data_IF_085440174426
#
_entry.id   IF_085440174426
#
_cell.length_a   1.000
_cell.length_b   1.000
_cell.length_c   1.000
_cell.angle_alpha   90.00
_cell.angle_beta   90.00
_cell.angle_gamma   90.00
#
_symmetry.space_group_name_H-M   'P 1'
#
loop_
_entity.id
_entity.type
_entity.pdbx_description
1 polymer ?
#
# COMPACT_ATOMS: atom_id res chain seq x y z
N UNK A 1 -32.04 -4.66 -25.52
CA UNK A 1 -30.64 -5.05 -25.84
C UNK A 1 -30.82 -6.41 -25.49
N UNK A 2 -31.33 -6.90 -24.19
CA UNK A 2 -31.09 -8.36 -23.70
C UNK A 2 -32.78 -9.50 -25.06
N UNK A 3 -33.86 -8.74 -25.45
CA UNK A 3 -34.57 -9.31 -26.04
C UNK A 3 -34.07 -9.64 -27.49
N UNK A 4 -33.31 -9.00 -28.19
CA UNK A 4 -32.44 -8.94 -29.45
C UNK A 4 -31.75 -10.32 -29.31
N UNK A 5 -30.73 -10.15 -28.45
CA UNK A 5 -29.83 -11.65 -28.29
C UNK A 5 -30.95 -12.85 -28.23
N UNK A 6 -31.52 -12.83 -27.52
CA UNK A 6 -32.37 -13.94 -27.41
C UNK A 6 -33.28 -14.29 -28.38
N UNK A 7 -33.51 -12.76 -29.73
CA UNK A 7 -34.32 -13.53 -31.15
C UNK A 7 -32.76 -14.57 -31.80
N UNK A 8 -32.03 -13.68 -31.80
CA UNK A 8 -30.53 -14.26 -32.35
C UNK A 8 -30.11 -15.76 -31.54
N UNK A 9 -30.25 -15.90 -30.58
CA UNK A 9 -29.96 -17.06 -29.90
C UNK A 9 -31.30 -18.37 -30.64
N UNK A 10 -32.25 -17.98 -31.03
CA UNK A 10 -33.31 -19.07 -31.63
C UNK A 10 -33.14 -18.71 -32.70
N UNK A 11 -32.96 -18.14 -33.37
CA UNK A 11 -32.79 -18.18 -34.79
C UNK A 11 -31.15 -18.17 -35.77
N UNK A 12 -30.36 -18.38 -35.38
CA UNK A 12 -29.36 -18.69 -35.32
C UNK A 12 -29.01 -20.79 -35.89
N UNK A 13 -29.45 -21.38 -34.56
CA UNK A 13 -29.52 -23.23 -35.40
C UNK A 13 -30.15 -23.18 -36.24
N UNK A 14 -31.72 -22.58 -36.40
CA UNK A 14 -32.47 -22.57 -37.57
C UNK A 14 -31.69 -22.49 -38.89
N UNK A 15 -30.98 -21.12 -39.02
CA UNK A 15 -30.24 -20.35 -40.36
C UNK A 15 -28.98 -21.38 -40.83
N UNK A 16 -28.35 -22.14 -39.40
CA UNK A 16 -27.00 -23.40 -39.43
C UNK A 16 -27.61 -24.49 -40.44
N UNK A 17 -29.04 -24.94 -39.69
CA UNK A 17 -29.54 -26.01 -40.47
C UNK A 17 -30.00 -26.44 -41.66
N UNK A 18 -30.93 -25.03 -42.05
CA UNK A 18 -31.34 -24.20 -43.79
C UNK A 18 -29.70 -24.45 -44.90
N UNK A 19 -28.43 -23.82 -43.97
CA UNK A 19 -27.71 -23.82 -44.54
C UNK A 19 -27.06 -25.42 -44.69
N UNK A 20 -26.91 -26.13 -44.19
CA UNK A 20 -26.40 -27.63 -43.86
C UNK A 20 -27.17 -28.79 -45.53
N UNK A 21 -28.51 -28.42 -45.12
CA UNK A 21 -29.34 -28.89 -46.39
C UNK A 21 -29.04 -28.09 -47.75
N UNK A 22 -29.07 -27.09 -47.54
CA UNK A 22 -28.53 -26.55 -49.38
C UNK A 22 -27.38 -26.82 -49.62
N UNK A 23 -26.70 -26.57 -49.03
CA UNK A 23 -24.99 -26.86 -49.29
C UNK A 23 -24.97 -28.69 -49.54
N UNK A 24 -25.44 -29.90 -48.65
CA UNK A 24 -25.48 -30.86 -49.39
C UNK A 24 -25.87 -31.57 -50.78
N UNK A 25 -26.67 -30.35 -51.69
CA UNK A 25 -27.12 -30.20 -52.84
C UNK A 25 -26.07 -29.81 -53.85
N UNK A 26 -25.30 -29.25 -53.39
CA UNK A 26 -24.31 -28.30 -53.98
C UNK A 26 -22.89 -29.65 -54.34
N UNK A 27 -22.80 -30.52 -54.04
CA UNK A 27 -22.04 -32.16 -54.35
C UNK A 27 -22.39 -32.66 -55.59
N UNK A 28 -23.91 -32.60 -55.68
CA UNK A 28 -24.27 -32.88 -57.43
C UNK A 28 -24.47 -32.23 -58.42
N UNK A 29 -23.42 -31.52 -59.23
CA UNK A 29 -22.70 -31.39 -60.38
C UNK A 29 -23.95 -30.32 -61.47
N UNK A 30 -24.62 -29.84 -60.82
CA UNK A 30 -24.93 -28.56 -61.24
C UNK A 30 -25.18 -26.82 -61.29
N UNK A 31 -24.68 -26.34 -62.44
CA UNK A 31 -24.59 -24.93 -61.99
C UNK A 31 -26.03 -23.61 -62.16
N UNK A 32 -25.77 -23.19 -60.92
CA UNK A 32 -27.06 -22.02 -61.15
C UNK A 32 -26.16 -20.81 -60.64
N UNK A 33 -27.65 -19.48 -60.90
CA UNK A 33 -27.39 -18.59 -61.18
C UNK A 33 -27.17 -17.85 -60.04
N UNK A 34 -26.45 -16.54 -59.96
CA UNK A 34 -26.13 -15.31 -59.08
C UNK A 34 -27.36 -14.84 -58.34
N UNK A 35 -27.68 -16.47 -57.33
CA UNK A 35 -28.97 -15.87 -56.27
C UNK A 35 -29.10 -15.02 -55.07
N UNK A 36 -30.33 -13.89 -54.70
CA UNK A 36 -30.44 -13.54 -54.03
C UNK A 36 -29.82 -13.43 -52.49
N UNK A 37 -29.20 -14.61 -51.82
CA UNK A 37 -28.68 -14.32 -50.98
C UNK A 37 -27.75 -13.57 -50.82
N UNK A 38 -26.80 -13.32 -52.10
CA UNK A 38 -25.75 -12.21 -51.67
C UNK A 38 -25.56 -10.68 -51.13
N UNK A 39 -27.41 -10.40 -51.77
CA UNK A 39 -27.70 -9.66 -50.89
C UNK A 39 -28.16 -9.46 -49.78
N UNK A 40 -28.91 -10.46 -49.19
CA UNK A 40 -28.85 -10.47 -47.45
C UNK A 40 -27.57 -10.65 -46.65
N UNK A 41 -26.86 -11.42 -47.42
CA UNK A 41 -25.02 -10.87 -46.46
C UNK A 41 -25.16 -9.43 -46.63
N UNK A 42 -25.41 -8.80 -47.88
CA UNK A 42 -24.37 -7.59 -48.10
C UNK A 42 -25.09 -6.43 -46.74
N UNK A 43 -26.82 -6.40 -46.71
CA UNK A 43 -27.23 -6.09 -46.17
C UNK A 43 -26.99 -6.37 -44.51
N UNK A 44 -26.53 -7.68 -44.07
CA UNK A 44 -26.53 -7.68 -42.44
C UNK A 44 -25.26 -6.97 -42.08
N UNK A 45 -24.02 -7.35 -43.16
CA UNK A 45 -22.79 -6.51 -42.61
C UNK A 45 -22.96 -5.06 -42.44
N UNK A 46 -23.77 -4.19 -43.52
CA UNK A 46 -24.01 -3.08 -43.38
C UNK A 46 -25.09 -2.27 -41.95
N UNK A 47 -25.87 -3.70 -41.48
CA UNK A 47 -26.65 -3.30 -40.40
C UNK A 47 -25.70 -3.30 -39.14
N UNK A 48 -24.74 -4.42 -38.87
CA UNK A 48 -23.82 -4.27 -38.15
C UNK A 48 -22.86 -3.56 -38.30
N UNK A 49 -22.03 -3.20 -39.50
CA UNK A 49 -21.33 -1.64 -39.06
C UNK A 49 -22.14 -0.35 -38.60
N UNK A 50 -23.37 -0.30 -38.91
CA UNK A 50 -24.14 0.68 -38.13
C UNK A 50 -24.08 0.55 -37.08
N UNK A 51 -24.59 -0.48 -36.55
CA UNK A 51 -24.74 -0.41 -34.84
C UNK A 51 -23.93 -0.38 -34.35
N UNK A 52 -22.05 -0.91 -34.92
CA UNK A 52 -20.94 -0.67 -34.37
C UNK A 52 -20.85 1.03 -34.34
N UNK A 53 -21.44 1.46 -35.76
CA UNK A 53 -20.98 2.83 -35.60
C UNK A 53 -21.68 3.54 -34.27
N UNK A 54 -23.01 3.53 -34.32
CA UNK A 54 -24.08 3.89 -33.31
C UNK A 54 -23.59 3.43 -32.22
N UNK A 55 -23.18 2.45 -31.52
CA UNK A 55 -22.03 1.92 -30.16
C UNK A 55 -20.54 2.78 -30.06
N UNK A 56 -19.99 3.47 -30.91
CA UNK A 56 -19.11 3.92 -31.10
C UNK A 56 -19.32 5.70 -30.78
N UNK A 57 -20.68 6.15 -31.27
CA UNK A 57 -21.22 7.17 -31.19
C UNK A 57 -21.55 7.64 -29.81
N UNK A 58 -22.07 6.78 -29.07
CA UNK A 58 -22.46 6.52 -28.10
C UNK A 58 -21.48 6.44 -26.54
N UNK A 59 -20.44 6.58 -26.77
CA UNK A 59 -19.04 7.01 -26.11
C UNK A 59 -18.60 8.32 -26.35
N UNK A 60 -18.86 8.58 -27.28
CA UNK A 60 -18.18 10.00 -27.64
C UNK A 60 -18.58 11.33 -27.65
N UNK A 61 -19.96 11.57 -26.74
CA UNK A 61 -20.34 12.71 -26.21
C UNK A 61 -21.31 12.17 -24.99
N UNK A 62 -20.38 13.26 -24.01
CA UNK A 62 -21.45 13.48 -22.80
C UNK A 62 -20.08 14.39 -22.09
N UNK A 63 -19.93 15.49 -21.93
CA UNK A 63 -19.90 16.25 -21.41
C UNK A 63 -20.54 16.96 -20.36
N UNK A 64 -20.56 17.05 -19.39
CA UNK A 64 -21.38 17.70 -18.22
C UNK A 64 -22.81 16.96 -17.77
N UNK A 65 -22.79 15.93 -17.36
CA UNK A 65 -23.78 15.37 -16.44
C UNK A 65 -23.19 15.26 -15.30
N UNK A 66 -23.03 15.41 -14.02
CA UNK A 66 -23.05 14.70 -12.91
C UNK A 66 -24.12 13.89 -12.55
N UNK A 67 -23.71 12.76 -12.76
CA UNK A 67 -24.47 11.35 -12.82
C UNK A 67 -24.94 11.08 -10.95
N UNK A 68 -26.41 11.00 -10.86
CA UNK A 68 -27.16 10.36 -9.52
C UNK A 68 -26.51 9.35 -9.19
N UNK A 69 -26.16 8.63 -10.21
CA UNK A 69 -25.59 7.14 -9.27
C UNK A 69 -24.14 7.49 -8.77
N UNK A 70 -23.52 8.56 -9.19
CA UNK A 70 -22.08 8.53 -8.21
C UNK A 70 -22.35 9.37 -7.04
N UNK A 71 -23.86 9.95 -6.76
CA UNK A 71 -24.00 10.29 -5.37
C UNK A 71 -24.40 9.49 -4.37
N UNK A 72 -25.15 8.06 -5.30
CA UNK A 72 -25.87 6.88 -4.24
C UNK A 72 -24.37 6.30 -3.36
N UNK A 73 -23.93 5.75 -5.15
CA UNK A 73 -22.64 5.06 -4.33
C UNK A 73 -21.79 5.52 -4.26
N UNK A 74 -21.46 6.69 -3.38
CA UNK A 74 -20.84 7.21 -1.89
C UNK A 74 -21.27 7.28 -0.64
N UNK A 75 -22.64 6.89 -0.24
CA UNK A 75 -23.57 6.66 0.66
C UNK A 75 -23.43 5.30 1.30
N UNK A 76 -22.80 4.02 0.53
CA UNK A 76 -22.43 2.60 0.91
C UNK A 76 -21.39 2.47 1.34
N UNK A 77 -20.14 3.41 1.30
CA UNK A 77 -18.86 3.15 1.84
C UNK A 77 -18.19 2.57 1.49
N UNK A 78 -18.12 1.53 -0.09
CA UNK A 78 -17.66 0.86 -0.78
C UNK A 78 -16.58 1.70 -1.41
N UNK A 79 -15.46 2.39 -1.08
CA UNK A 79 -14.91 2.53 -1.91
C UNK A 79 -13.96 1.80 -3.49
N UNK A 80 -13.88 2.46 -4.65
CA UNK A 80 -13.54 1.63 -5.50
C UNK A 80 -12.28 1.47 -6.21
N UNK A 81 -11.70 0.51 -6.98
CA UNK A 81 -10.68 0.17 -7.45
C UNK A 81 -9.28 1.74 -7.81
N UNK A 82 -10.03 2.38 -8.47
CA UNK A 82 -9.51 4.11 -8.52
C UNK A 82 -9.62 4.90 -7.45
N UNK A 83 -9.52 4.80 -6.60
CA UNK A 83 -9.76 5.49 -5.41
C UNK A 83 -8.23 5.19 -4.69
N UNK A 84 -7.93 4.40 -4.77
CA UNK A 84 -6.91 3.33 -4.27
C UNK A 84 -5.27 3.52 -5.63
N UNK A 85 -5.30 4.22 -6.72
CA UNK A 85 -4.35 4.60 -7.28
C UNK A 85 -3.36 5.26 -6.67
N UNK A 86 -2.65 5.63 -6.63
CA UNK A 86 -1.60 6.94 -5.88
C UNK A 86 -1.80 7.79 -6.48
N UNK A 87 -2.02 9.21 -6.10
CA UNK A 87 -2.40 10.25 -6.71
C UNK A 87 -1.36 10.61 -8.06
N UNK A 88 -1.72 10.34 -8.91
CA UNK A 88 -1.24 10.22 -10.34
C UNK A 88 -0.22 11.92 -10.47
N UNK A 89 -0.32 13.03 -9.60
CA UNK A 89 0.35 13.99 -9.42
C UNK A 89 1.09 14.27 -8.71
N UNK A 90 1.47 13.09 -7.32
CA UNK A 90 2.64 13.33 -6.45
C UNK A 90 4.01 13.11 -7.15
N UNK A 91 4.39 13.05 -6.22
CA UNK A 91 6.36 12.77 -6.44
C UNK A 91 6.45 11.98 -7.07
N UNK A 92 6.60 10.83 -6.39
CA UNK A 92 6.85 9.63 -7.37
C UNK A 92 6.22 9.16 -8.32
N UNK A 93 5.41 9.46 -8.88
CA UNK A 93 4.49 9.40 -10.15
C UNK A 93 5.07 10.70 -11.29
N UNK A 94 4.77 11.70 -10.61
CA UNK A 94 5.31 13.21 -11.51
C UNK A 94 7.02 13.06 -11.54
N UNK A 95 7.82 12.93 -10.99
CA UNK A 95 9.17 13.24 -11.35
C UNK A 95 9.93 12.35 -12.18
N UNK A 96 10.77 12.66 -13.38
CA UNK A 96 11.37 12.25 -14.22
C UNK A 96 12.37 10.90 -13.27
N UNK A 97 11.54 9.59 -13.85
CA UNK A 97 12.63 7.94 -13.60
C UNK A 97 13.53 7.65 -13.72
N UNK A 98 14.97 7.28 -13.47
CA UNK A 98 15.72 6.74 -14.16
C UNK A 98 15.66 5.77 -14.86
N UNK A 99 16.12 4.92 -15.71
CA UNK A 99 16.57 3.19 -16.19
C UNK A 99 15.76 2.17 -15.66
N UNK A 100 16.14 2.55 -13.91
CA UNK A 100 15.13 1.28 -12.88
C UNK A 100 14.59 1.65 -12.29
N UNK A 101 13.56 2.72 -12.86
CA UNK A 101 12.36 3.39 -12.20
C UNK A 101 12.45 4.46 -11.04
N UNK A 102 13.61 4.51 -10.61
CA UNK A 102 13.79 5.44 -9.54
C UNK A 102 13.42 6.79 -9.87
N UNK A 103 13.15 7.89 -9.17
CA UNK A 103 12.88 9.11 -8.32
C UNK A 103 14.34 9.20 -8.00
N UNK A 104 14.83 10.81 -8.35
CA UNK A 104 16.11 11.12 -6.86
C UNK A 104 15.62 12.28 -6.42
N UNK A 105 15.87 12.50 -4.93
CA UNK A 105 15.48 13.84 -3.77
C UNK A 105 17.03 13.90 -3.08
N UNK A 106 16.89 15.48 -2.97
CA UNK A 106 18.21 15.56 -2.30
C UNK A 106 18.06 15.54 -1.01
N UNK A 107 18.75 15.27 -0.57
CA UNK A 107 18.71 15.48 1.49
C UNK A 107 18.95 16.73 1.70
N UNK A 108 18.11 17.43 2.47
CA UNK A 108 18.14 19.11 2.72
C UNK A 108 18.09 19.54 4.00
N UNK A 109 17.52 18.22 5.11
CA UNK A 109 18.24 17.95 6.58
C UNK A 109 18.33 17.21 7.24
N UNK A 110 18.68 17.23 8.21
CA UNK A 110 19.47 15.91 8.94
C UNK A 110 19.45 16.32 10.37
N UNK A 111 18.30 15.54 11.37
CA UNK A 111 18.53 16.23 12.47
C UNK A 111 18.70 14.94 13.58
N UNK A 112 19.63 14.84 13.88
CA UNK A 112 19.56 13.91 15.43
C UNK A 112 18.60 14.18 16.56
N UNK A 113 18.02 12.84 16.41
CA UNK A 113 17.38 12.99 17.68
C UNK A 113 17.49 12.11 19.18
N UNK A 114 18.35 11.29 19.13
CA UNK A 114 18.75 10.61 19.91
C UNK A 114 20.44 9.80 19.95
N UNK A 115 20.74 9.30 20.54
CA UNK A 115 22.48 8.33 20.35
C UNK A 115 22.64 8.02 18.94
N UNK A 116 21.75 7.26 18.44
CA UNK A 116 22.03 6.57 16.85
C UNK A 116 20.69 6.57 15.90
N UNK A 117 19.49 7.74 15.97
CA UNK A 117 18.65 7.72 15.40
C UNK A 117 18.75 9.18 14.96
N UNK A 118 18.54 9.36 13.60
CA UNK A 118 18.25 10.60 12.44
C UNK A 118 16.70 10.93 11.91
N UNK A 119 16.11 12.28 12.20
CA UNK A 119 15.26 12.23 11.05
C UNK A 119 16.16 13.29 9.88
N UNK A 120 15.53 12.47 8.69
CA UNK A 120 16.35 12.87 7.90
C UNK A 120 14.93 13.55 6.30
N UNK A 121 15.21 14.93 6.01
CA UNK A 121 14.14 15.49 5.05
C UNK A 121 14.47 15.58 4.27
N UNK A 122 13.90 15.20 2.65
CA UNK A 122 14.43 14.96 1.53
C UNK A 122 13.06 16.22 0.63
N UNK A 123 13.38 17.24 -0.04
CA UNK A 123 12.49 18.48 -0.17
C UNK A 123 12.29 17.82 -1.94
N UNK A 124 10.87 18.31 -1.91
CA UNK A 124 10.05 17.77 -3.50
C UNK A 124 10.73 19.46 -4.48
N UNK A 125 10.90 19.06 -5.32
CA UNK A 125 11.15 20.60 -6.32
C UNK A 125 9.75 21.20 -6.30
N UNK A 126 8.67 21.09 -6.41
CA UNK A 126 7.88 22.13 -5.83
C UNK A 126 7.14 21.79 -4.34
N UNK A 127 7.15 23.06 -3.61
CA UNK A 127 6.39 23.15 -2.53
C UNK A 127 4.93 22.81 -2.03
N UNK A 128 4.17 22.79 -3.15
CA UNK A 128 2.67 22.28 -3.28
C UNK A 128 2.49 21.01 -3.45
N UNK A 129 3.67 20.23 -4.17
CA UNK A 129 2.99 18.75 -4.30
C UNK A 129 3.04 17.52 -2.99
N UNK A 130 2.80 16.92 -2.80
CA UNK A 130 2.67 16.03 -2.36
C UNK A 130 3.36 14.35 -2.09
N UNK A 131 3.54 13.42 -1.81
CA UNK A 131 4.67 12.89 -1.98
C UNK A 131 4.23 11.77 -3.02
N UNK A 132 2.92 11.34 -3.06
CA UNK A 132 1.95 10.40 -3.83
C UNK A 132 2.32 8.59 -3.19
N UNK A 133 2.29 9.01 -1.69
CA UNK A 133 2.47 7.18 -0.94
C UNK A 133 1.18 7.08 -0.52
N UNK A 134 0.51 5.83 -0.83
CA UNK A 134 -0.64 5.40 -0.18
C UNK A 134 -0.31 5.16 1.07
N UNK A 135 -1.40 4.96 2.46
CA UNK A 135 -1.20 4.47 3.75
C UNK A 135 -1.03 2.86 3.73
N UNK A 136 0.31 2.49 4.32
CA UNK A 136 0.42 1.16 4.31
C UNK A 136 1.52 1.02 3.69
N UNK A 137 1.53 1.81 2.88
CA UNK A 137 2.93 1.76 1.47
C UNK A 137 4.30 2.38 2.09
N UNK A 138 5.29 2.06 1.39
CA UNK A 138 6.61 2.24 1.58
C UNK A 138 7.59 2.65 0.26
N UNK A 139 8.70 2.75 0.34
CA UNK A 139 9.63 3.28 -0.92
C UNK A 139 11.12 2.28 -0.63
N UNK A 140 11.55 1.69 -1.59
CA UNK A 140 12.60 0.98 -1.38
C UNK A 140 13.71 2.22 -1.51
N UNK A 141 15.21 2.74 -0.90
CA UNK A 141 15.97 3.58 -1.24
C UNK A 141 17.63 2.30 -1.99
N UNK A 142 17.86 3.35 -2.64
CA UNK A 142 19.00 2.10 -3.77
C UNK A 142 20.34 3.27 -2.93
N UNK A 143 21.16 2.54 -3.08
CA UNK A 143 22.55 3.26 -3.17
C UNK A 143 23.75 2.13 -3.26
N UNK A 144 24.74 2.72 -3.48
CA UNK A 144 25.99 1.59 -4.27
C UNK A 144 26.74 1.96 -3.10
N UNK A 145 27.45 0.45 -2.30
CA UNK A 145 28.02 0.88 -1.55
C UNK A 145 29.45 0.21 -1.22
N UNK A 146 30.29 0.03 -0.80
CA UNK A 146 31.21 -0.91 -0.17
C UNK A 146 30.83 -1.85 0.45
N UNK A 147 30.70 -3.36 0.07
CA UNK A 147 30.41 -4.34 1.27
C UNK A 147 31.46 -4.87 2.00
N UNK A 148 31.87 -4.92 3.21
CA UNK A 148 32.81 -5.22 3.94
C UNK A 148 33.40 -6.52 4.05
N UNK A 149 32.26 -7.51 3.90
CA UNK A 149 32.20 -8.83 3.83
C UNK A 149 32.90 -9.58 2.60
N UNK A 150 32.68 -8.64 1.21
CA UNK A 150 32.80 -9.49 0.24
C UNK A 150 34.36 -8.15 -0.36
N UNK A 151 34.25 -7.39 0.01
CA UNK A 151 35.55 -6.18 -0.63
C UNK A 151 34.68 -5.47 -1.86
N UNK A 152 34.14 -5.74 -2.03
CA UNK A 152 33.09 -5.55 -3.35
C UNK A 152 32.26 -4.23 -3.30
N UNK A 153 32.06 -3.47 -4.40
CA UNK A 153 31.07 -2.54 -4.31
C UNK A 153 29.53 -2.85 -5.27
N UNK A 154 28.25 -2.78 -4.55
CA UNK A 154 27.09 -3.43 -4.47
C UNK A 154 26.10 -2.21 -4.61
N UNK A 155 25.33 -2.68 -4.99
CA UNK A 155 24.09 -1.98 -5.30
C UNK A 155 23.25 -2.61 -3.84
N UNK A 156 22.52 -2.40 -3.38
CA UNK A 156 21.53 -2.19 -1.82
C UNK A 156 20.27 -1.66 -2.05
N UNK A 157 19.43 -2.47 -1.91
CA UNK A 157 17.86 -1.98 -1.61
C UNK A 157 17.38 -2.09 -0.22
N UNK A 158 16.92 -1.24 0.08
CA UNK A 158 16.29 -1.48 1.75
C UNK A 158 15.27 -0.27 1.65
N UNK A 159 13.89 -0.72 2.27
CA UNK A 159 12.43 -0.70 2.48
C UNK A 159 12.27 0.84 3.56
N UNK A 160 11.72 1.76 3.35
CA UNK A 160 11.79 2.76 4.47
C UNK A 160 10.50 3.47 4.32
N UNK A 161 9.76 3.28 5.14
CA UNK A 161 8.06 4.04 5.26
C UNK A 161 8.91 5.75 6.20
N UNK A 162 7.91 6.82 5.46
CA UNK A 162 7.89 7.98 6.01
C UNK A 162 7.15 7.86 7.20
N UNK A 163 7.74 9.13 8.04
CA UNK A 163 7.03 9.61 9.34
C UNK A 163 6.13 10.91 9.25
N UNK A 164 6.25 11.76 7.85
CA UNK A 164 5.27 12.96 7.34
C UNK A 164 4.52 12.19 7.07
N UNK A 165 3.38 13.02 7.10
CA UNK A 165 1.89 12.53 6.84
C UNK A 165 1.85 12.38 4.96
N UNK A 166 0.80 11.23 4.42
CA UNK A 166 0.72 11.58 2.98
C UNK A 166 0.18 13.26 2.72
N UNK A 167 -0.33 13.56 3.20
CA UNK A 167 -0.68 15.01 2.96
C UNK A 167 0.62 15.79 2.91
N UNK A 168 1.32 15.65 3.45
CA UNK A 168 2.38 16.60 3.65
C UNK A 168 3.20 17.26 2.24
N UNK A 169 3.33 18.78 1.83
CA UNK A 169 3.34 19.31 1.09
C UNK A 169 5.07 19.69 1.38
N UNK A 170 5.91 19.16 0.11
CA UNK A 170 6.58 20.14 -0.35
C UNK A 170 8.31 19.23 -0.05
N UNK A 171 7.78 18.28 1.47
CA UNK A 171 8.84 17.60 1.59
C UNK A 171 8.65 16.04 2.27
N UNK A 172 9.62 15.14 2.51
CA UNK A 172 8.86 14.11 2.56
C UNK A 172 10.12 13.49 4.17
N UNK A 173 9.93 12.80 4.86
CA UNK A 173 10.52 12.94 6.26
C UNK A 173 10.63 11.27 6.71
N UNK A 174 12.23 10.95 6.82
CA UNK A 174 12.54 9.67 7.38
C UNK A 174 12.83 9.48 8.68
N UNK A 175 12.28 8.72 9.79
CA UNK A 175 12.79 8.75 11.31
C UNK A 175 13.92 6.76 10.95
N UNK A 176 15.46 7.42 10.89
CA UNK A 176 16.50 6.05 10.60
C UNK A 176 17.32 5.72 11.86
N UNK A 177 17.44 4.80 12.37
CA UNK A 177 18.30 4.48 13.32
C UNK A 177 19.49 3.48 12.63
N UNK A 178 20.76 4.31 13.12
CA UNK A 178 22.13 3.51 12.60
C UNK A 178 22.67 2.78 13.01
N UNK A 179 23.11 1.88 12.36
CA UNK A 179 23.64 0.54 13.11
C UNK A 179 24.78 0.79 12.09
N UNK A 180 25.65 1.39 13.21
CA UNK A 180 27.15 1.31 13.31
C UNK A 180 28.33 0.02 13.06
N UNK A 181 29.23 0.35 12.62
CA UNK A 181 30.35 -1.15 12.49
C UNK A 181 31.07 -0.77 13.82
N UNK A 182 31.04 -2.22 14.76
CA UNK A 182 31.52 -2.19 15.93
C UNK A 182 30.51 -2.33 17.30
N UNK A 183 29.71 -1.64 17.11
CA UNK A 183 28.39 -2.25 18.17
C UNK A 183 28.08 -2.93 18.28
N UNK A 184 27.04 -4.33 17.82
CA UNK A 184 26.81 -5.32 18.27
C UNK A 184 27.70 -6.55 17.32
N UNK A 185 28.39 -7.07 18.52
CA UNK A 185 28.77 -8.52 18.21
C UNK A 185 28.54 -9.83 17.25
N UNK A 186 27.37 -9.70 16.76
CA UNK A 186 26.84 -10.36 16.30
C UNK A 186 26.24 -9.62 14.67
N UNK A 187 26.52 -8.19 14.51
CA UNK A 187 26.80 -7.85 13.41
C UNK A 187 27.74 -6.63 12.87
N UNK A 188 28.94 -7.22 13.45
CA UNK A 188 30.60 -6.31 13.32
C UNK A 188 30.42 -5.63 12.19
N UNK A 189 29.92 -5.17 11.47
CA UNK A 189 30.20 -4.60 9.45
C UNK A 189 28.75 -3.39 10.26
N UNK A 190 27.96 -3.68 11.09
CA UNK A 190 26.86 -2.94 11.00
C UNK A 190 25.98 -3.17 9.91
N UNK A 191 25.26 -1.86 9.86
CA UNK A 191 24.07 -1.86 8.29
C UNK A 191 24.33 -0.69 7.51
N UNK A 192 25.02 -1.81 6.43
CA UNK A 192 25.51 -1.08 5.07
C UNK A 192 24.29 0.11 4.52
N UNK A 193 23.11 0.75 4.26
CA UNK A 193 22.18 1.11 3.87
C UNK A 193 22.21 2.64 5.44
N UNK A 194 22.38 2.33 6.25
CA UNK A 194 22.01 2.97 7.44
C UNK A 194 23.19 4.23 7.34
N UNK A 195 24.44 3.17 7.69
CA UNK A 195 25.43 3.86 7.57
C UNK A 195 25.42 4.48 6.11
N UNK A 196 25.53 4.56 5.05
CA UNK A 196 25.89 4.66 3.59
C UNK A 196 24.65 6.53 4.17
N UNK A 197 23.38 6.21 4.56
CA UNK A 197 22.65 7.43 4.89
C UNK A 197 23.58 8.26 6.34
N UNK A 198 24.26 7.78 6.80
CA UNK A 198 24.66 8.74 8.00
C UNK A 198 25.89 9.54 7.24
N UNK A 199 26.57 9.13 6.34
CA UNK A 199 28.00 9.93 5.19
C UNK A 199 27.25 11.02 4.32
N UNK A 200 25.58 10.48 4.19
CA UNK A 200 24.85 11.13 3.31
C UNK A 200 25.48 12.85 3.15
N UNK A 201 25.29 13.62 2.02
CA UNK A 201 25.81 14.81 2.41
C UNK A 201 24.78 16.04 2.03
N UNK A 202 24.36 17.04 3.01
CA UNK A 202 23.23 17.48 2.33
C UNK A 202 23.85 18.39 0.87
N UNK A 203 22.59 18.17 0.20
CA UNK A 203 22.47 18.63 -1.33
C UNK A 203 22.57 17.59 -2.22
N UNK A 204 23.13 16.18 -1.18
CA UNK A 204 23.48 15.06 -2.01
C UNK A 204 21.65 14.15 -2.27
N UNK A 205 21.56 13.62 -3.60
CA UNK A 205 20.40 13.02 -3.47
C UNK A 205 20.10 11.51 -3.85
N UNK A 206 19.39 10.77 -3.33
CA UNK A 206 19.30 9.49 -3.18
C UNK A 206 18.02 9.09 -4.12
N UNK A 207 18.26 7.85 -4.75
CA UNK A 207 17.61 6.90 -5.30
C UNK A 207 16.92 6.62 -4.35
N UNK A 208 14.99 6.76 -5.03
CA UNK A 208 14.06 6.37 -4.30
C UNK A 208 13.06 5.41 -5.35
N UNK A 209 12.70 4.04 -5.04
CA UNK A 209 11.40 3.78 -6.05
C UNK A 209 10.14 3.30 -4.97
N UNK A 210 9.05 3.92 -5.89
CA UNK A 210 7.54 3.60 -4.86
C UNK A 210 6.75 4.34 -6.04
N UNK A 211 5.37 4.13 -5.29
CA UNK A 211 5.22 3.20 -3.47
C UNK A 211 5.17 1.98 -3.93
N UNK A 212 5.27 1.32 -3.10
CA UNK A 212 5.30 0.04 -2.88
C UNK A 212 4.73 -0.70 -1.42
N UNK A 213 3.87 -1.85 -1.69
CA UNK A 213 3.43 -2.26 -0.36
C UNK A 213 1.85 -3.22 -0.95
N UNK A 214 1.73 -3.64 0.22
CA UNK A 214 0.22 -4.79 0.07
C UNK A 214 -0.66 -4.44 0.40
N UNK A 215 -0.10 -3.82 1.29
CA UNK A 215 -1.54 -3.06 2.45
C UNK A 215 -1.81 -1.98 2.69
N UNK A 216 -3.24 -1.49 1.96
CA UNK A 216 -3.53 0.20 2.03
C UNK A 216 -4.28 0.00 2.87
N UNK A 217 -4.34 1.21 3.64
CA UNK A 217 -5.52 1.94 4.93
C UNK A 217 -6.26 2.95 3.97
N UNK A 218 -7.83 2.87 3.76
CA UNK A 218 -8.46 3.64 2.80
C UNK A 218 -9.28 4.34 3.58
N UNK A 219 -9.03 4.53 5.02
CA UNK A 219 -10.06 5.35 5.66
C UNK A 219 -11.42 4.77 6.32
N UNK A 220 -11.41 4.94 7.56
CA UNK A 220 -12.70 4.66 8.12
C UNK A 220 -12.87 2.96 8.67
N UNK A 221 -12.03 2.49 8.92
CA UNK A 221 -11.94 1.12 8.95
C UNK A 221 -11.62 0.37 7.94
N UNK A 222 -11.61 0.70 6.07
CA UNK A 222 -11.68 0.03 5.13
C UNK A 222 -9.99 -0.37 4.78
N UNK A 223 -9.45 -1.56 4.47
CA UNK A 223 -8.34 -1.66 4.10
C UNK A 223 -8.21 -2.86 2.87
N UNK A 224 -7.59 -2.70 1.84
CA UNK A 224 -7.46 -3.22 0.86
C UNK A 224 -5.68 -4.10 0.93
N UNK A 225 -5.98 -5.22 1.05
CA UNK A 225 -4.86 -6.23 1.83
C UNK A 225 -4.57 -7.52 0.57
N UNK A 226 -3.38 -7.76 0.16
CA UNK A 226 -2.84 -8.82 -1.04
C UNK A 226 -4.42 -8.93 -1.93
N UNK A 227 -5.01 -7.79 -2.62
CA UNK A 227 -5.97 -7.68 -3.40
C UNK A 227 -7.02 -8.00 -2.83
N UNK A 228 -7.69 -8.24 -1.80
CA UNK A 228 -8.89 -8.16 -1.07
C UNK A 228 -9.13 -7.09 -0.19
N UNK A 229 -10.48 -6.45 0.15
CA UNK A 229 -10.96 -5.77 0.54
C UNK A 229 -11.21 -6.36 2.25
N UNK A 230 -11.37 -5.66 3.21
CA UNK A 230 -11.35 -5.65 4.88
C UNK A 230 -11.89 -4.53 5.48
N UNK A 231 -13.48 -4.73 5.94
CA UNK A 231 -14.15 -3.59 6.78
C UNK A 231 -13.85 -4.13 8.09
N UNK A 232 -12.73 -3.77 9.13
CA UNK A 232 -12.38 -3.92 10.45
C UNK A 232 -12.85 -2.59 11.07
N UNK A 233 -13.00 -2.90 12.64
CA UNK A 233 -13.44 -2.12 13.59
C UNK A 233 -12.13 -1.69 15.06
N UNK A 234 -11.08 -2.81 14.79
CA UNK A 234 -10.20 -2.88 15.58
C UNK A 234 -8.86 -3.07 14.82
N UNK A 235 -7.74 -2.43 15.04
CA UNK A 235 -6.38 -3.11 15.18
C UNK A 235 -5.48 -3.09 16.21
N UNK A 236 -5.03 -4.48 15.87
CA UNK A 236 -3.95 -4.66 16.73
C UNK A 236 -2.24 -4.35 16.37
N UNK A 237 -1.41 -3.46 16.93
CA UNK A 237 -0.42 -3.17 16.10
C UNK A 237 0.95 -3.23 16.53
N UNK A 238 1.63 -4.68 16.31
CA UNK A 238 2.89 -5.10 16.75
C UNK A 238 3.68 -4.26 16.34
N UNK A 239 4.78 -3.45 17.25
CA UNK A 239 6.13 -2.51 16.44
C UNK A 239 7.00 -2.91 17.27
N UNK A 240 8.71 -3.39 16.59
CA UNK A 240 9.51 -3.56 17.16
C UNK A 240 10.71 -2.62 16.74
N UNK A 241 11.22 -1.70 17.39
CA UNK A 241 11.91 -0.81 16.88
C UNK A 241 11.87 0.40 15.95
N UNK A 242 12.47 0.28 15.07
CA UNK A 242 12.12 1.37 13.28
C UNK A 242 10.57 0.88 12.46
N UNK A 243 10.47 -0.78 13.25
CA UNK A 243 9.33 -1.26 12.40
C UNK A 243 8.03 -0.13 13.09
N UNK A 244 8.40 0.79 14.01
CA UNK A 244 7.31 1.77 14.42
C UNK A 244 6.35 2.35 13.05
N UNK A 245 7.66 2.82 11.92
CA UNK A 245 7.17 3.87 11.03
C UNK A 245 5.83 3.67 9.76
N UNK A 246 5.76 2.04 9.52
CA UNK A 246 4.12 1.56 8.65
C UNK A 246 2.95 1.79 10.05
N UNK A 247 3.62 1.67 11.34
CA UNK A 247 2.11 1.33 11.78
C UNK A 247 2.10 3.42 12.41
N UNK A 248 2.63 4.08 12.62
CA UNK A 248 2.29 5.09 12.78
C UNK A 248 1.89 6.20 11.81
N UNK A 249 2.42 5.56 10.27
CA UNK A 249 1.71 6.00 9.30
C UNK A 249 0.09 5.62 9.23
N UNK A 250 -0.44 4.47 9.45
CA UNK A 250 -1.63 3.98 9.80
C UNK A 250 -2.61 4.89 11.23
N UNK A 251 -1.83 4.81 12.24
CA UNK A 251 -2.49 5.69 12.86
C UNK A 251 -2.49 7.13 12.59
N UNK A 252 -1.39 7.90 12.19
CA UNK A 252 -1.59 9.18 11.72
C UNK A 252 -2.85 9.98 10.37
N UNK A 253 -3.30 8.76 9.36
CA UNK A 253 -4.27 8.41 9.13
C UNK A 253 -5.62 8.31 9.89
N UNK A 254 -5.88 7.30 10.56
CA UNK A 254 -7.02 7.39 11.69
C UNK A 254 -7.12 8.72 12.01
N UNK A 255 -6.40 9.20 12.75
CA UNK A 255 -6.57 10.40 13.28
C UNK A 255 -6.76 11.43 12.76
N UNK A 256 -6.21 11.68 11.55
CA UNK A 256 -6.56 12.58 10.29
C UNK A 256 -7.91 12.65 9.96
N UNK A 257 -8.57 11.46 9.68
CA UNK A 257 -9.84 11.32 9.52
C UNK A 257 -10.86 10.85 10.30
N UNK A 258 -10.39 11.25 11.51
CA UNK A 258 -11.25 11.27 12.94
C UNK A 258 -12.33 9.82 12.31
N UNK A 259 -11.34 8.81 12.09
CA UNK A 259 -11.62 7.62 11.94
C UNK A 259 -12.43 6.77 13.59
N UNK A 260 -13.13 6.12 13.93
CA UNK A 260 -13.67 5.68 14.74
C UNK A 260 -13.65 4.22 15.24
N UNK A 261 -12.52 4.03 14.34
CA UNK A 261 -11.14 2.85 14.45
C UNK A 261 -10.44 2.50 16.08
N UNK A 262 -10.72 1.34 16.18
CA UNK A 262 -9.68 1.30 17.97
C UNK A 262 -8.28 0.48 17.08
N UNK A 263 -7.34 1.50 18.39
CA UNK A 263 -5.99 1.15 17.53
C UNK A 263 -4.94 0.56 18.88
N UNK A 264 -4.44 -0.66 19.34
CA UNK A 264 -3.80 -0.75 20.01
C UNK A 264 -2.40 -1.44 19.71
N UNK A 265 -1.52 -0.37 20.07
CA UNK A 265 -0.33 -0.56 20.44
C UNK A 265 0.52 -1.34 20.89
N UNK A 266 1.15 -2.72 21.13
CA UNK A 266 2.10 -2.74 21.48
C UNK A 266 3.77 -2.72 21.18
N UNK A 267 4.36 -1.46 21.45
CA UNK A 267 5.44 -1.39 21.32
C UNK A 267 6.94 -1.87 21.85
N UNK A 268 7.82 -2.75 20.84
CA UNK A 268 9.21 -3.20 21.93
C UNK A 268 10.09 -2.40 21.45
N UNK A 269 10.88 -1.45 22.35
CA UNK A 269 12.61 -1.50 22.40
C UNK A 269 13.24 -2.20 23.19
N UNK A 270 14.65 -1.80 23.12
CA UNK A 270 15.88 -2.56 23.91
C UNK A 270 15.92 -1.53 25.49
N UNK A 271 15.29 -0.74 25.72
CA UNK A 271 15.42 0.35 26.32
C UNK A 271 14.76 1.77 25.80
N UNK A 272 14.26 2.25 26.67
CA UNK A 272 13.51 3.53 27.10
C UNK A 272 14.19 4.62 26.14
N UNK A 273 15.15 4.75 26.15
CA UNK A 273 15.97 5.96 25.37
C UNK A 273 16.25 5.65 23.34
N UNK A 274 15.69 4.54 23.39
CA UNK A 274 15.52 3.67 22.40
C UNK A 274 14.20 4.22 21.71
N UNK A 275 13.49 4.37 22.45
CA UNK A 275 11.81 4.19 21.63
C UNK A 275 11.72 6.06 20.76
N UNK A 276 11.12 5.62 19.45
CA UNK A 276 11.05 6.44 18.47
C UNK A 276 9.82 6.67 18.98
N UNK A 277 10.16 8.35 18.37
CA UNK A 277 8.62 9.32 18.37
C UNK A 277 8.05 8.80 19.68
N UNK A 278 8.57 8.48 20.61
CA UNK A 278 7.60 8.47 22.23
C UNK A 278 6.77 9.74 22.70
N UNK A 279 7.33 10.95 22.41
CA UNK A 279 6.23 12.32 22.37
C UNK A 279 4.96 12.00 21.85
N UNK A 280 5.28 11.88 20.71
CA UNK A 280 3.89 11.72 19.34
C UNK A 280 2.90 10.89 19.36
N UNK A 281 3.86 9.75 20.30
CA UNK A 281 2.54 8.26 20.71
C UNK A 281 1.87 9.13 21.31
N UNK A 282 2.72 9.18 22.30
CA UNK A 282 2.15 9.60 23.72
C UNK A 282 1.08 11.05 24.12
N UNK A 283 1.39 12.19 23.02
CA UNK A 283 0.55 12.97 22.81
C UNK A 283 -0.64 12.18 22.00
N UNK A 284 -0.99 11.40 21.14
CA UNK A 284 -1.32 10.34 20.28
C UNK A 284 -2.75 10.09 21.41
N UNK A 285 -2.00 9.38 22.21
CA UNK A 285 -2.75 8.57 23.74
C UNK A 285 -3.33 9.49 24.48
N UNK A 286 -3.43 10.68 24.60
CA UNK A 286 -3.79 11.74 25.20
C UNK A 286 -4.93 12.64 24.50
N UNK A 287 -4.75 12.82 23.23
CA UNK A 287 -5.95 13.11 22.48
C UNK A 287 -7.19 12.48 22.18
N UNK A 288 -6.47 11.22 22.10
CA UNK A 288 -7.71 10.19 21.80
C UNK A 288 -7.51 8.99 22.60
N UNK A 289 -7.73 8.98 23.64
CA UNK A 289 -7.76 8.27 24.71
C UNK A 289 -8.70 6.93 24.65
N UNK A 290 -9.79 7.41 23.84
CA UNK A 290 -10.63 5.95 23.25
C UNK A 290 -10.35 5.36 22.02
N UNK A 291 -10.00 5.88 20.94
CA UNK A 291 -9.28 5.25 19.96
C UNK A 291 -8.29 4.83 19.85
N UNK A 292 -6.90 5.25 20.67
CA UNK A 292 -5.83 4.42 20.97
C UNK A 292 -5.07 4.40 22.33
N UNK A 293 -4.67 3.06 22.06
CA UNK A 293 -3.63 2.35 23.71
C UNK A 293 -2.96 2.50 23.01
N UNK A 294 -1.44 2.73 23.95
CA UNK A 294 -0.47 2.54 23.71
C UNK A 294 -0.01 1.77 25.01
N UNK A 295 0.90 0.63 24.72
CA UNK A 295 2.23 -0.30 25.98
C UNK A 295 2.88 -0.20 25.28
N UNK A 296 4.29 0.14 25.97
CA UNK A 296 5.72 -0.41 25.31
C UNK A 296 5.48 -1.30 26.23
N UNK A 297 6.64 -2.44 25.84
CA UNK A 297 7.27 -3.00 26.30
C UNK A 297 9.11 -3.25 25.61
N UNK A 298 9.99 -3.42 26.96
CA UNK A 298 11.34 -2.79 26.57
C UNK A 298 12.16 -3.83 27.49
N UNK A 299 13.47 -4.57 26.63
CA UNK A 299 13.97 -5.46 26.83
C UNK A 299 14.70 -5.08 28.90
N UNK A 300 15.18 -4.45 28.83
CA UNK A 300 15.56 -3.95 29.87
C UNK A 300 15.45 -2.84 30.33
N UNK A 301 14.69 -2.27 31.60
CA UNK A 301 14.29 -0.89 32.18
C UNK A 301 15.73 -0.08 32.89
N UNK A 302 15.72 1.30 32.66
CA UNK A 302 16.97 1.72 33.08
C UNK A 302 16.71 1.92 34.59
N UNK A 303 15.36 2.52 34.87
CA UNK A 303 15.22 2.02 36.28
C UNK A 303 13.51 1.67 36.19
N UNK A 304 13.75 0.44 37.20
CA UNK A 304 12.57 -0.19 37.11
C UNK A 304 11.76 0.30 38.07
N UNK A 305 11.97 0.74 39.01
CA UNK A 305 10.73 1.68 39.89
C UNK A 305 9.86 2.90 39.53
N UNK A 306 9.91 3.03 38.32
CA UNK A 306 9.49 4.73 37.32
C UNK A 306 9.22 4.11 36.31
N UNK A 307 9.28 2.70 35.29
CA UNK A 307 9.05 2.21 33.99
C UNK A 307 7.58 1.51 34.21
N UNK A 308 6.41 2.68 33.60
CA UNK A 308 5.17 1.93 33.77
C UNK A 308 4.81 1.07 32.52
N UNK A 309 5.39 0.53 31.78
CA UNK A 309 5.24 -0.16 30.72
C UNK A 309 5.97 -1.37 31.35
N UNK A 310 5.74 -2.88 29.85
CA UNK A 310 6.15 -3.90 30.55
C UNK A 310 7.87 -4.42 30.22
N UNK A 311 7.95 -5.09 30.69
CA UNK A 311 9.48 -5.18 30.66
C UNK A 311 9.99 -7.37 30.44
N UNK A 312 10.92 -7.32 29.21
CA UNK A 312 10.86 -8.40 28.77
C UNK A 312 10.43 -8.38 26.92
N UNK A 313 10.50 -10.32 27.08
CA UNK A 313 9.70 -9.89 25.57
C UNK A 313 8.67 -10.20 25.39
N UNK A 314 7.71 -9.96 24.03
CA UNK A 314 6.42 -10.40 23.28
C UNK A 314 6.39 -11.97 24.51
N UNK A 315 5.00 -12.15 25.06
CA UNK A 315 4.94 -13.43 25.39
C UNK A 315 2.89 -13.36 25.27
N UNK A 316 2.54 -14.67 25.15
CA UNK A 316 0.89 -14.97 25.04
C UNK A 316 0.22 -14.12 26.27
N UNK A 317 0.78 -13.79 27.30
CA UNK A 317 -0.20 -12.93 28.21
C UNK A 317 -0.01 -12.06 27.82
N UNK A 318 0.90 -11.06 27.54
CA UNK A 318 1.07 -9.88 27.15
C UNK A 318 0.51 -9.74 26.01
N UNK A 319 0.11 -10.24 24.73
CA UNK A 319 -0.77 -10.00 24.15
C UNK A 319 -1.72 -10.39 24.24
N UNK A 320 -2.80 -11.17 24.90
CA UNK A 320 -4.09 -10.98 25.75
C UNK A 320 -4.27 -10.87 26.38
N UNK A 321 -3.48 -9.56 27.14
CA UNK A 321 -3.75 -8.29 28.07
C UNK A 321 -3.72 -7.49 27.28
N UNK A 322 -3.03 -7.12 26.29
CA UNK A 322 -2.99 -5.99 25.59
C UNK A 322 -3.54 -5.70 24.11
N UNK A 323 -3.51 -6.83 23.24
CA UNK A 323 -4.16 -6.27 21.59
C UNK A 323 -5.71 -6.81 22.02
N UNK A 324 -6.44 -6.30 21.17
CA UNK A 324 -7.88 -6.54 20.56
C UNK A 324 -8.29 -7.97 20.55
N UNK A 325 -9.37 -8.34 20.87
CA UNK A 325 -10.17 -10.00 20.51
C UNK A 325 -9.61 -10.56 19.54
N UNK A 326 -9.32 -11.77 19.10
CA UNK A 326 -9.21 -12.55 18.09
C UNK A 326 -10.40 -12.01 17.43
N UNK A 327 -10.69 -12.10 15.99
CA UNK A 327 -12.41 -11.48 15.13
C UNK A 327 -12.53 -11.53 13.98
N UNK A 328 -13.22 -11.30 13.20
CA UNK A 328 -13.53 -11.08 11.95
C UNK A 328 -13.40 -9.40 11.38
N UNK A 329 -14.08 -8.89 12.86
CA UNK A 329 -13.62 -7.11 12.84
C UNK A 329 -12.33 -6.90 13.30
N UNK A 330 -11.38 -7.48 13.99
CA UNK A 330 -9.95 -7.30 13.79
C UNK A 330 -8.73 -7.39 12.97
N UNK A 331 -7.92 -6.35 13.21
CA UNK A 331 -6.92 -7.07 12.09
C UNK A 331 -5.47 -6.43 13.09
N UNK A 332 -4.41 -7.48 12.95
CA UNK A 332 -3.55 -7.69 13.53
C UNK A 332 -2.58 -7.19 12.51
N UNK A 333 -1.47 -6.06 12.68
CA UNK A 333 -0.53 -5.21 11.97
C UNK A 333 0.65 -5.93 12.65
N UNK A 334 1.94 -6.40 11.81
CA UNK A 334 3.33 -6.58 12.83
C UNK A 334 4.43 -5.88 12.01
N UNK A 335 4.91 -5.30 12.90
CA UNK A 335 6.35 -4.44 11.62
C UNK A 335 7.62 -4.88 12.86
N UNK A 336 8.82 -5.54 12.54
CA UNK A 336 9.85 -5.28 13.67
C UNK A 336 10.93 -6.35 13.41
N UNK A 337 11.73 -7.12 14.19
CA UNK A 337 12.88 -7.83 13.97
C UNK A 337 11.94 -9.36 13.75
N UNK A 338 12.56 -10.22 12.92
CA UNK A 338 11.60 -11.75 12.92
C UNK A 338 11.65 -12.45 13.98
N UNK A 339 12.46 -12.61 15.01
CA UNK A 339 11.92 -13.01 16.19
C UNK A 339 10.68 -12.22 16.91
N UNK A 340 10.38 -11.32 16.87
CA UNK A 340 9.16 -10.70 17.16
C UNK A 340 8.23 -11.00 16.21
N UNK A 341 7.91 -11.42 15.16
CA UNK A 341 6.94 -11.24 14.08
C UNK A 341 6.24 -12.76 14.23
N UNK A 342 8.12 -14.18 14.62
CA UNK A 342 7.47 -15.25 14.75
C UNK A 342 6.97 -15.71 15.95
N UNK A 343 6.83 -14.94 17.46
CA UNK A 343 6.15 -14.98 18.50
C UNK A 343 4.67 -14.07 18.22
N UNK A 344 4.79 -13.53 17.59
CA UNK A 344 3.44 -12.69 16.79
C UNK A 344 2.18 -13.72 16.29
N UNK A 345 3.15 -14.88 15.14
CA UNK A 345 2.38 -15.59 14.41
C UNK A 345 2.34 -17.29 15.82
N UNK A 346 3.18 -17.22 16.58
CA UNK A 346 3.09 -18.03 17.36
C UNK A 346 1.34 -18.68 18.13
N UNK A 347 1.74 -17.09 18.95
CA UNK A 347 0.23 -16.68 19.76
C UNK A 347 -0.87 -16.40 19.12
N UNK A 348 -1.38 -15.64 18.02
CA UNK A 348 -2.45 -15.31 17.33
C UNK A 348 -2.37 -15.97 15.98
N UNK A 349 -3.72 -15.93 16.06
CA UNK A 349 -4.39 -16.49 14.27
C UNK A 349 -3.85 -16.10 13.29
N UNK A 350 -3.16 -16.88 12.29
CA UNK A 350 -2.23 -16.43 11.14
C UNK A 350 -3.27 -15.57 10.01
N UNK A 351 -4.47 -15.88 9.96
CA UNK A 351 -5.58 -15.31 9.07
C UNK A 351 -5.52 -13.92 9.46
N UNK A 352 -5.63 -13.12 10.69
CA UNK A 352 -5.63 -11.66 10.99
C UNK A 352 -4.51 -11.09 10.98
N UNK A 353 -2.97 -11.55 10.88
CA UNK A 353 -1.66 -11.36 11.01
C UNK A 353 -1.70 -10.76 9.69
N UNK A 354 -1.01 -9.05 9.63
CA UNK A 354 -0.53 -8.89 8.67
C UNK A 354 0.52 -8.25 8.67
N UNK A 355 1.59 -8.57 7.96
CA UNK A 355 3.27 -8.04 8.18
C UNK A 355 3.67 -7.10 7.31
N UNK A 356 4.26 -6.03 7.62
CA UNK A 356 4.65 -4.80 6.89
C UNK A 356 5.90 -5.40 5.91
#
# INVERSE_FOLDING_TARGET
MRDILALLAILAPALAAQYKEENLKIVEGEPTPFSHWSWVWAVACIVILLCMRAFLKNKTTDSANVNVKDELDKRDGVYRRKDFEADNEGVLQALPKDEDGCIKLPLTKRTKINHDTYHFRFDFPSKDQEFGLHIGGHVVFYAEVMNPETGKKEEIARKYTPVSTVHQKGYIEFVIKIYRAGENPRFPHGGLMTQYLEKLRIGESLKMEGPMGKLSYLGCGNFYISKKYHIKTEIGMIAGGSGITPIYQIIQSVVHNKDKIKCHLLFGNKSEKDILIREELEQLQEDYPENFKLTYIIDKADNPDTWKGETGYITQEILEKYMPKAGDETLIVTCGPPIMNQLAKKFLPEHMIHKF
#
